data_IF_305913682464
#
_entry.id   IF_305913682464
#
_cell.length_a   1.000
_cell.length_b   1.000
_cell.length_c   1.000
_cell.angle_alpha   90.00
_cell.angle_beta   90.00
_cell.angle_gamma   90.00
#
_symmetry.space_group_name_H-M   'P 1'
#
loop_
_entity.id
_entity.type
_entity.pdbx_description
1 polymer ?
#
# COMPACT_ATOMS: atom_id res chain seq x y z
N UNK A 1 -18.37 -0.19 18.33
CA UNK A 1 -17.22 -0.45 18.89
C UNK A 1 -16.91 -1.82 17.91
N UNK A 2 -15.61 -1.37 17.76
CA UNK A 2 -14.82 -2.16 16.48
C UNK A 2 -13.65 -2.83 17.41
N UNK A 3 -13.76 -4.24 17.69
CA UNK A 3 -12.41 -5.32 18.01
C UNK A 3 -11.30 -4.64 17.47
N UNK A 4 -10.54 -4.81 18.60
CA UNK A 4 -8.43 -4.51 18.26
C UNK A 4 -8.53 -5.88 17.88
N UNK A 5 -7.99 -5.98 16.38
CA UNK A 5 -7.73 -6.82 15.66
C UNK A 5 -6.44 -7.64 15.99
N UNK A 6 -6.00 -8.58 16.94
CA UNK A 6 -4.41 -8.33 17.05
C UNK A 6 -3.97 -9.41 15.91
N UNK A 7 -3.08 -8.72 15.02
CA UNK A 7 -2.06 -10.14 14.15
C UNK A 7 -1.18 -10.66 15.03
N UNK A 8 -0.88 -12.21 14.37
CA UNK A 8 -0.23 -12.67 14.64
C UNK A 8 1.34 -12.93 13.70
N UNK A 9 2.14 -12.63 14.58
CA UNK A 9 4.06 -12.53 13.48
C UNK A 9 3.67 -13.90 13.21
N UNK A 10 3.88 -13.81 11.62
CA UNK A 10 4.25 -15.14 11.04
C UNK A 10 5.43 -14.90 11.04
N UNK A 11 6.78 -15.36 12.05
CA UNK A 11 7.86 -15.37 11.64
C UNK A 11 8.22 -16.44 10.35
N UNK A 12 9.08 -15.87 9.39
CA UNK A 12 9.61 -16.90 8.61
C UNK A 12 11.09 -17.23 9.24
N UNK A 13 11.58 -18.24 9.62
CA UNK A 13 12.90 -18.68 10.13
C UNK A 13 13.63 -18.61 8.61
N UNK A 14 14.59 -18.08 8.77
CA UNK A 14 15.42 -18.15 7.75
C UNK A 14 16.45 -17.73 8.09
N UNK A 15 18.08 -18.06 8.62
CA UNK A 15 18.84 -17.46 8.99
C UNK A 15 19.64 -16.62 7.77
N UNK A 16 19.74 -15.53 7.73
CA UNK A 16 19.76 -14.63 6.78
C UNK A 16 20.82 -13.46 7.74
N UNK A 17 21.98 -13.30 6.84
CA UNK A 17 22.79 -12.00 6.66
C UNK A 17 22.38 -10.42 7.14
N UNK A 18 21.69 -10.85 8.67
CA UNK A 18 20.93 -9.09 8.72
C UNK A 18 22.13 -8.41 9.13
N UNK A 19 22.15 -7.29 8.17
CA UNK A 19 22.87 -6.33 8.31
C UNK A 19 21.94 -4.95 9.77
N UNK A 20 22.29 -5.36 10.97
CA UNK A 20 21.61 -4.67 11.70
C UNK A 20 21.72 -2.64 11.38
N UNK A 21 20.39 -2.08 11.33
CA UNK A 21 20.22 -0.75 11.44
C UNK A 21 21.12 0.10 12.58
N UNK A 22 22.55 1.06 12.45
CA UNK A 22 22.70 1.67 13.55
C UNK A 22 21.60 1.87 14.47
N UNK A 23 21.76 1.67 15.52
CA UNK A 23 20.80 1.72 16.56
C UNK A 23 20.54 2.78 16.80
N UNK A 24 21.41 4.36 16.53
CA UNK A 24 21.87 5.71 16.52
C UNK A 24 20.31 6.46 15.90
N UNK A 25 20.02 5.92 14.60
CA UNK A 25 19.26 6.70 13.72
C UNK A 25 17.94 5.71 13.01
N UNK A 26 16.75 6.38 13.68
CA UNK A 26 15.50 5.77 13.20
C UNK A 26 15.07 6.00 11.88
N UNK A 27 14.78 4.89 10.91
CA UNK A 27 13.53 5.79 9.73
C UNK A 27 12.38 4.84 10.22
N UNK A 28 11.58 6.35 9.70
CA UNK A 28 10.43 5.76 10.08
C UNK A 28 9.80 6.34 8.46
N UNK A 29 8.90 5.48 7.95
CA UNK A 29 8.13 5.21 6.62
C UNK A 29 6.44 5.17 7.14
N UNK A 30 6.13 6.34 5.91
CA UNK A 30 4.89 6.89 6.12
C UNK A 30 4.13 6.99 4.44
N UNK A 31 3.14 5.53 4.12
CA UNK A 31 2.01 5.54 2.73
C UNK A 31 1.04 6.35 3.42
N UNK A 32 1.43 7.76 2.93
CA UNK A 32 -0.30 8.75 2.68
C UNK A 32 -0.94 8.06 1.60
N UNK A 33 -2.16 7.57 2.20
CA UNK A 33 -3.62 7.30 0.97
C UNK A 33 -4.23 8.58 0.94
N UNK A 34 -5.60 8.07 0.67
CA UNK A 34 -6.61 8.83 0.72
C UNK A 34 -7.55 8.36 1.72
N UNK A 35 -7.27 7.35 2.20
CA UNK A 35 -8.44 6.76 2.78
C UNK A 35 -7.69 6.85 4.39
N UNK A 36 -6.49 6.19 4.34
CA UNK A 36 -5.50 5.76 5.17
C UNK A 36 -4.11 6.42 5.03
N UNK A 37 -3.50 6.30 6.50
CA UNK A 37 -1.75 6.67 6.36
C UNK A 37 -1.64 5.21 7.52
N UNK A 38 -0.60 4.82 5.85
CA UNK A 38 0.14 3.71 6.66
C UNK A 38 1.28 4.01 7.49
N UNK A 39 1.99 3.86 8.69
CA UNK A 39 3.23 3.85 8.94
C UNK A 39 3.98 2.67 9.46
N UNK A 40 5.71 2.68 9.48
CA UNK A 40 6.54 1.48 10.29
C UNK A 40 7.81 1.95 10.31
N UNK A 41 8.08 1.44 11.63
CA UNK A 41 9.49 1.22 11.39
C UNK A 41 10.08 0.67 10.79
N UNK A 42 11.45 1.04 10.62
CA UNK A 42 12.90 -0.03 9.52
C UNK A 42 13.39 -0.46 10.59
N UNK A 43 13.46 -1.73 11.16
CA UNK A 43 14.36 -2.65 12.04
C UNK A 43 15.50 -2.52 11.56
N UNK A 44 15.42 -3.36 10.50
CA UNK A 44 16.69 -4.27 9.91
C UNK A 44 16.78 -3.49 8.24
N UNK A 45 17.77 -4.23 7.66
CA UNK A 45 17.54 -4.70 6.43
C UNK A 45 17.94 -6.01 6.05
N UNK A 46 17.29 -6.51 4.61
CA UNK A 46 17.55 -7.74 4.63
C UNK A 46 17.90 -8.34 3.15
N UNK A 47 18.70 -8.69 2.19
CA UNK A 47 18.66 -8.64 1.07
C UNK A 47 17.63 -7.33 0.00
N UNK A 48 18.15 -6.34 0.56
CA UNK A 48 17.95 -5.10 0.00
C UNK A 48 16.35 -4.89 0.07
N UNK A 49 15.73 -5.52 1.33
CA UNK A 49 14.65 -5.03 1.50
C UNK A 49 14.79 -4.68 3.25
N UNK A 50 13.53 -3.77 3.60
CA UNK A 50 13.59 -3.32 4.79
C UNK A 50 12.53 -4.30 5.56
N UNK A 51 13.24 -4.55 6.97
CA UNK A 51 12.20 -5.35 7.55
C UNK A 51 11.52 -4.01 8.63
N UNK A 52 10.07 -4.22 8.17
CA UNK A 52 9.47 -3.17 8.67
C UNK A 52 8.33 -4.15 9.83
N UNK A 53 8.72 -3.11 11.15
CA UNK A 53 8.02 -3.65 12.44
C UNK A 53 7.17 -2.25 12.96
N UNK A 54 6.25 -2.24 14.23
CA UNK A 54 5.72 -1.11 14.90
C UNK A 54 4.94 -0.63 14.05
N UNK A 55 4.36 -1.11 13.01
CA UNK A 55 3.84 -0.53 12.09
C UNK A 55 2.16 -0.60 12.66
N UNK A 56 1.38 0.89 12.24
CA UNK A 56 0.16 1.50 12.18
C UNK A 56 -0.51 2.17 11.31
N UNK A 57 -1.52 2.51 11.56
CA UNK A 57 -2.96 3.14 10.71
C UNK A 57 -3.76 3.82 11.40
N UNK A 58 -3.92 5.13 10.80
CA UNK A 58 -4.61 5.94 10.59
C UNK A 58 -5.56 6.74 9.98
N UNK A 59 -6.71 7.09 10.08
CA UNK A 59 -7.76 7.20 8.97
C UNK A 59 -6.89 8.57 8.47
N UNK A 60 -7.10 8.81 7.20
CA UNK A 60 -6.65 10.00 6.40
C UNK A 60 -7.57 11.28 6.39
N UNK A 61 -8.90 10.75 6.87
CA UNK A 61 -10.43 12.13 6.47
C UNK A 61 -10.39 12.48 8.67
N UNK A 62 -10.17 11.64 9.47
CA UNK A 62 -10.37 11.42 10.83
C UNK A 62 -8.73 11.59 11.53
N UNK A 63 -7.57 12.45 11.00
CA UNK A 63 -6.06 11.90 11.85
C UNK A 63 -6.65 12.33 13.58
N UNK A 64 -6.24 11.72 14.05
CA UNK A 64 -6.16 11.38 15.41
C UNK A 64 -4.43 11.78 15.51
N UNK A 65 -4.45 13.34 16.31
CA UNK A 65 -3.11 13.53 16.70
C UNK A 65 -2.52 12.86 17.82
N UNK A 66 -3.53 12.58 18.98
CA UNK A 66 -3.18 11.72 20.44
C UNK A 66 -2.70 10.73 19.96
N UNK A 67 -3.17 9.87 18.68
CA UNK A 67 -3.14 8.20 18.20
C UNK A 67 -1.44 8.55 17.60
N UNK A 68 -1.30 9.25 16.95
CA UNK A 68 -0.50 9.38 16.12
C UNK A 68 0.82 9.95 17.40
N UNK A 69 0.77 10.57 17.74
CA UNK A 69 1.96 11.09 18.67
C UNK A 69 2.00 9.56 19.89
N UNK A 70 0.94 9.20 20.15
CA UNK A 70 1.61 8.03 20.52
C UNK A 70 2.06 7.10 20.28
N UNK A 71 2.19 6.53 19.23
CA UNK A 71 2.52 6.07 18.31
C UNK A 71 4.10 6.76 17.96
N UNK A 72 4.77 7.61 18.10
CA UNK A 72 5.45 8.02 17.20
C UNK A 72 6.40 8.27 18.53
N UNK A 73 5.96 8.92 19.93
CA UNK A 73 7.03 8.59 21.04
C UNK A 73 7.24 7.41 21.28
N UNK A 74 6.81 5.81 20.87
CA UNK A 74 7.13 4.87 21.25
C UNK A 74 8.21 4.39 20.09
N UNK A 75 8.48 4.73 19.10
CA UNK A 75 9.36 4.50 18.07
C UNK A 75 10.24 5.39 17.98
N UNK A 76 10.05 6.55 18.13
CA UNK A 76 11.29 7.97 17.53
C UNK A 76 12.55 7.72 18.81
N UNK A 77 13.79 7.98 18.15
CA UNK A 77 14.86 8.55 18.95
C UNK A 77 15.23 9.46 18.35
N UNK A 78 16.58 10.12 19.16
CA UNK A 78 17.49 11.27 18.58
C UNK A 78 17.59 11.56 17.41
N UNK A 79 18.29 10.72 16.89
CA UNK A 79 18.32 10.80 15.21
C UNK A 79 17.33 10.08 14.25
N UNK A 80 15.97 10.56 13.85
CA UNK A 80 14.85 9.79 13.61
C UNK A 80 14.72 10.62 11.99
N UNK A 81 14.24 9.73 10.77
CA UNK A 81 14.12 10.46 9.49
C UNK A 81 12.81 9.50 9.38
N UNK A 82 11.77 11.05 9.04
CA UNK A 82 10.62 10.32 8.43
C UNK A 82 10.59 10.19 7.14
N UNK A 83 10.32 9.15 6.30
CA UNK A 83 9.98 9.49 4.84
C UNK A 83 8.65 9.58 4.20
N UNK A 84 8.35 10.10 3.56
CA UNK A 84 6.36 10.22 3.81
C UNK A 84 6.57 10.60 2.08
N UNK A 85 6.04 9.26 1.43
CA UNK A 85 5.19 8.85 0.45
C UNK A 85 3.52 9.34 0.22
N UNK A 86 3.46 10.36 -0.54
CA UNK A 86 1.70 10.95 -0.47
C UNK A 86 1.12 10.73 -2.34
N UNK A 87 0.12 10.45 -1.97
CA UNK A 87 -1.08 10.81 -2.75
C UNK A 87 -2.16 11.86 -2.48
N UNK A 88 -2.12 11.95 -1.04
CA UNK A 88 -3.06 12.67 -0.72
C UNK A 88 -2.30 14.07 0.19
N UNK A 89 -2.32 14.98 -0.69
CA UNK A 89 -1.56 16.58 -0.02
C UNK A 89 -2.15 16.53 0.93
N UNK A 90 -3.44 17.11 1.73
CA UNK A 90 -4.41 17.10 2.79
C UNK A 90 -3.89 17.01 3.83
N UNK A 91 -3.85 15.15 3.52
CA UNK A 91 -3.16 14.43 5.28
C UNK A 91 -2.00 14.28 5.44
N UNK A 92 -1.17 14.61 4.34
CA UNK A 92 0.42 14.86 4.11
C UNK A 92 0.97 15.59 4.96
N UNK A 93 -0.02 16.98 4.71
CA UNK A 93 0.26 18.36 5.44
C UNK A 93 -0.59 17.89 6.89
N UNK A 94 -1.23 17.23 7.03
CA UNK A 94 -1.98 17.64 8.35
C UNK A 94 -0.58 16.66 9.44
N UNK A 95 -0.22 15.20 8.88
CA UNK A 95 0.57 14.38 9.40
C UNK A 95 2.36 15.42 9.23
N UNK A 96 2.67 16.55 8.70
CA UNK A 96 3.93 16.95 8.55
C UNK A 96 3.42 18.29 9.74
N UNK A 97 2.49 18.61 9.77
CA UNK A 97 2.14 19.75 10.82
C UNK A 97 1.85 19.08 12.39
N UNK A 98 1.57 18.04 12.12
CA UNK A 98 1.67 17.33 13.58
C UNK A 98 2.80 17.11 14.17
N UNK A 99 4.18 16.32 13.20
CA UNK A 99 5.61 16.20 13.56
C UNK A 99 6.16 17.70 13.65
N UNK A 100 5.57 18.25 12.91
CA UNK A 100 6.62 19.49 13.26
C UNK A 100 6.33 20.47 14.76
N UNK A 101 4.50 19.90 15.28
CA UNK A 101 4.07 20.71 16.22
C UNK A 101 5.35 19.42 17.57
N UNK A 102 5.39 18.35 17.47
CA UNK A 102 5.76 17.15 18.41
C UNK A 102 7.33 17.74 17.99
N UNK A 103 8.14 18.06 17.50
CA UNK A 103 9.42 18.53 17.18
C UNK A 103 9.34 19.33 18.31
N UNK A 104 8.61 20.65 18.12
CA UNK A 104 8.74 22.02 19.15
C UNK A 104 8.55 21.60 20.62
N UNK A 105 7.32 20.45 20.94
CA UNK A 105 6.58 20.52 22.13
C UNK A 105 7.15 19.33 23.06
N UNK A 106 8.45 18.27 22.56
CA UNK A 106 9.10 17.66 22.66
C UNK A 106 10.43 17.93 22.69
N UNK A 107 10.80 18.65 21.85
CA UNK A 107 12.56 19.50 21.56
C UNK A 107 13.07 18.03 21.06
N UNK A 108 12.68 17.49 19.85
CA UNK A 108 13.09 16.52 19.13
C UNK A 108 13.74 16.93 17.81
N UNK A 109 14.49 16.23 17.40
CA UNK A 109 15.09 16.56 15.76
C UNK A 109 14.43 15.27 14.83
N UNK A 110 13.58 14.97 14.64
CA UNK A 110 12.94 14.72 13.37
C UNK A 110 12.80 15.28 12.09
N UNK A 111 13.82 14.86 11.06
CA UNK A 111 13.78 15.31 9.75
C UNK A 111 12.47 14.31 9.21
N UNK A 112 12.48 15.64 8.23
CA UNK A 112 11.31 15.04 7.28
C UNK A 112 11.36 14.83 5.33
N UNK A 113 11.59 14.04 4.80
CA UNK A 113 11.89 13.92 3.54
C UNK A 113 10.53 13.42 2.66
N UNK A 114 10.05 13.77 2.13
CA UNK A 114 9.39 13.54 1.17
C UNK A 114 9.61 12.87 0.13
N UNK A 115 8.89 11.63 -0.13
CA UNK A 115 9.43 10.39 -1.28
C UNK A 115 8.91 11.01 -2.76
N UNK A 116 9.88 11.29 -3.63
CA UNK A 116 9.32 11.90 -4.91
C UNK A 116 9.58 10.10 -6.06
N UNK A 117 8.73 10.21 -7.24
CA UNK A 117 9.24 9.24 -7.95
C UNK A 117 10.68 9.62 -8.86
N UNK A 118 11.43 10.26 -8.53
CA UNK A 118 12.72 10.30 -8.67
C UNK A 118 13.83 9.38 -7.81
N UNK A 119 13.02 9.11 -6.57
CA UNK A 119 13.77 8.95 -5.45
C UNK A 119 13.81 6.74 -5.35
N UNK A 120 13.02 6.52 -6.32
CA UNK A 120 12.44 5.18 -6.32
C UNK A 120 13.59 4.56 -7.39
N UNK A 121 14.10 3.52 -7.46
CA UNK A 121 15.03 3.00 -8.31
C UNK A 121 14.21 2.39 -9.58
N UNK A 122 13.71 2.98 -10.10
CA UNK A 122 12.58 2.38 -10.52
C UNK A 122 12.44 3.12 -12.20
N UNK A 123 12.49 2.52 -13.66
CA UNK A 123 12.50 3.17 -14.51
C UNK A 123 11.29 3.45 -14.95
N UNK A 124 10.42 4.29 -15.18
CA UNK A 124 9.00 4.30 -15.76
C UNK A 124 8.61 4.65 -16.91
N UNK A 125 8.04 3.62 -17.74
CA UNK A 125 7.92 3.88 -19.60
C UNK A 125 6.39 4.08 -19.38
N UNK A 126 5.92 4.97 -19.09
CA UNK A 126 4.55 5.61 -19.42
C UNK A 126 4.40 7.03 -20.42
N UNK A 127 3.30 7.32 -21.11
CA UNK A 127 3.56 8.68 -21.40
C UNK A 127 3.82 10.13 -20.77
N UNK A 128 3.24 9.55 -19.51
CA UNK A 128 3.79 11.07 -18.81
C UNK A 128 4.34 10.37 -16.99
N UNK A 129 5.29 9.95 -16.97
CA UNK A 129 6.05 9.39 -15.94
C UNK A 129 6.09 10.03 -14.89
N UNK A 130 5.41 11.43 -14.44
CA UNK A 130 5.47 12.39 -13.49
C UNK A 130 4.41 12.64 -12.79
N UNK A 131 2.97 12.02 -13.58
CA UNK A 131 1.97 11.82 -13.25
C UNK A 131 1.51 10.43 -12.59
N UNK A 132 2.21 9.44 -12.73
CA UNK A 132 1.78 8.15 -11.89
C UNK A 132 2.37 8.33 -10.64
N UNK A 133 1.33 8.10 -9.26
CA UNK A 133 1.01 8.32 -8.09
C UNK A 133 2.26 7.29 -7.57
N UNK A 134 2.66 8.13 -6.18
CA UNK A 134 4.27 7.45 -6.24
C UNK A 134 4.17 6.11 -5.07
N UNK A 135 2.74 5.67 -4.71
CA UNK A 135 2.23 5.07 -3.93
C UNK A 135 2.22 3.82 -5.23
N UNK A 136 1.82 3.80 -6.57
CA UNK A 136 2.23 2.56 -7.21
C UNK A 136 3.71 1.98 -8.00
N UNK A 137 4.56 3.88 -7.84
CA UNK A 137 5.83 3.35 -8.28
C UNK A 137 6.42 2.49 -6.65
N UNK A 138 6.25 3.11 -5.92
CA UNK A 138 6.87 2.32 -4.49
C UNK A 138 6.59 0.67 -4.69
N UNK A 139 5.11 0.50 -4.44
CA UNK A 139 4.83 -0.97 -4.72
C UNK A 139 5.72 -2.06 -5.91
N UNK A 140 5.36 -1.12 -7.22
CA UNK A 140 6.09 -1.80 -8.55
C UNK A 140 7.93 -1.70 -7.79
N UNK A 141 8.25 -0.57 -7.39
CA UNK A 141 9.72 -1.04 -6.69
C UNK A 141 9.88 -2.14 -5.86
N UNK A 142 9.14 -2.53 -5.08
CA UNK A 142 9.44 -3.50 -3.67
C UNK A 142 8.96 -4.73 -4.49
N UNK A 143 8.04 -5.05 -5.58
CA UNK A 143 7.73 -5.98 -6.12
C UNK A 143 8.97 -6.18 -7.45
N UNK A 144 9.55 -5.34 -7.45
CA UNK A 144 10.98 -5.63 -8.80
C UNK A 144 11.77 -6.00 -8.09
N UNK A 145 12.27 -5.81 -6.82
CA UNK A 145 13.20 -6.18 -5.84
C UNK A 145 12.61 -7.74 -5.62
N UNK A 146 11.41 -8.42 -5.19
CA UNK A 146 11.28 -9.16 -5.13
C UNK A 146 11.04 -10.76 -5.98
N UNK A 147 10.97 -10.37 -7.16
CA UNK A 147 10.21 -11.03 -8.20
C UNK A 147 11.80 -12.02 -8.72
N UNK A 148 11.56 -13.38 -8.44
CA UNK A 148 12.56 -14.43 -8.68
C UNK A 148 13.04 -14.62 -9.90
N UNK A 149 12.37 -14.03 -10.69
CA UNK A 149 12.44 -14.39 -12.66
C UNK A 149 12.47 -13.17 -13.42
N UNK A 150 13.37 -13.31 -14.95
CA UNK A 150 13.42 -12.37 -15.73
C UNK A 150 12.06 -12.09 -16.46
N UNK A 151 10.83 -12.33 -15.61
CA UNK A 151 9.59 -12.79 -16.42
C UNK A 151 8.82 -11.43 -16.54
N UNK A 152 9.09 -10.63 -15.64
CA UNK A 152 8.74 -9.12 -15.25
C UNK A 152 7.28 -9.90 -14.01
N UNK A 153 6.64 -8.98 -13.72
CA UNK A 153 5.21 -8.89 -12.53
C UNK A 153 4.32 -8.23 -12.68
N UNK A 154 2.95 -8.50 -11.77
CA UNK A 154 1.65 -7.53 -11.96
C UNK A 154 1.37 -7.38 -10.62
N UNK A 155 1.28 -6.05 -10.34
CA UNK A 155 0.84 -5.64 -9.01
C UNK A 155 -0.47 -5.45 -8.72
N UNK A 156 -0.90 -6.32 -8.21
CA UNK A 156 -2.88 -5.71 -7.50
C UNK A 156 -2.67 -5.03 -6.19
N UNK A 157 -3.07 -4.32 -6.23
CA UNK A 157 -3.28 -3.22 -4.90
C UNK A 157 -4.82 -3.20 -4.45
N UNK A 158 -4.99 -3.50 -3.80
CA UNK A 158 -6.75 -3.46 -3.08
C UNK A 158 -6.71 -2.44 -2.34
N UNK A 159 -6.70 -1.49 -2.46
CA UNK A 159 -6.80 -0.30 -2.00
C UNK A 159 -8.49 0.71 -2.32
N UNK A 160 -8.34 2.23 -1.74
CA UNK A 160 -9.60 2.77 -2.25
C UNK A 160 -9.45 3.24 -3.52
N UNK A 161 -8.85 2.64 -4.43
CA UNK A 161 -8.43 2.26 -5.73
C UNK A 161 -8.13 1.07 -6.15
N UNK A 162 -8.96 0.24 -6.84
CA UNK A 162 -7.96 -0.97 -7.51
C UNK A 162 -6.60 -0.48 -8.31
N UNK A 163 -5.50 -1.03 -8.07
CA UNK A 163 -4.81 -1.21 -9.56
C UNK A 163 -4.40 -1.90 -10.04
N UNK A 164 -4.15 -2.64 -11.10
CA UNK A 164 -3.61 -3.82 -11.92
C UNK A 164 -2.18 -3.24 -12.73
N UNK A 165 -1.09 -3.07 -12.06
CA UNK A 165 0.39 -2.46 -12.23
C UNK A 165 1.06 -3.57 -13.11
N UNK A 166 1.87 -3.28 -14.38
CA UNK A 166 2.72 -4.13 -14.79
C UNK A 166 4.34 -3.61 -14.68
N UNK A 167 5.13 -4.75 -14.24
CA UNK A 167 6.60 -4.24 -14.69
C UNK A 167 7.38 -5.75 -15.33
N UNK A 168 7.93 -4.89 -16.27
CA UNK A 168 9.07 -5.63 -17.55
C UNK A 168 10.08 -6.54 -16.81
N UNK A 169 10.11 -7.35 -17.30
CA UNK A 169 11.21 -8.34 -17.25
C UNK A 169 12.83 -7.22 -17.14
N UNK A 170 12.70 -6.13 -17.63
CA UNK A 170 14.35 -5.29 -17.41
C UNK A 170 13.53 -4.26 -16.52
N UNK A 171 12.91 -4.64 -15.46
CA UNK A 171 12.29 -3.76 -14.43
C UNK A 171 12.14 -2.47 -14.69
N UNK A 172 11.55 -2.33 -15.75
CA UNK A 172 10.57 -1.08 -15.64
C UNK A 172 9.00 -1.31 -15.77
N UNK A 173 8.64 -0.14 -14.80
CA UNK A 173 7.19 -0.29 -14.76
C UNK A 173 6.83 0.70 -16.21
N UNK A 174 5.58 -0.16 -16.89
CA UNK A 174 4.81 -0.16 -17.73
C UNK A 174 3.85 0.27 -17.66
N UNK A 175 3.45 1.03 -16.73
CA UNK A 175 1.68 1.42 -16.25
C UNK A 175 1.13 0.19 -15.84
N UNK A 176 -0.61 0.68 -15.99
CA UNK A 176 -1.51 -0.34 -15.76
C UNK A 176 -2.59 0.26 -15.38
N UNK A 177 -3.42 -0.24 -15.24
CA UNK A 177 -5.23 0.21 -14.74
C UNK A 177 -5.61 0.38 -13.59
N UNK A 178 -6.30 0.99 -13.24
CA UNK A 178 -6.52 1.79 -12.39
C UNK A 178 -8.16 1.65 -12.28
N UNK A 179 -9.61 1.04 -11.36
CA UNK A 179 -10.80 0.98 -10.96
C UNK A 179 -11.20 1.53 -9.94
N UNK A 180 -12.80 1.88 -9.44
CA UNK A 180 -12.45 1.91 -8.01
C UNK A 180 -12.59 1.13 -7.16
N UNK A 181 -12.36 1.07 -5.69
CA UNK A 181 -12.15 0.05 -5.20
C UNK A 181 -13.76 -0.34 -4.70
N UNK A 182 -14.17 -0.97 -3.66
CA UNK A 182 -15.51 -1.44 -3.05
C UNK A 182 -16.65 -0.21 -2.93
N UNK A 183 -15.92 0.21 -1.75
CA UNK A 183 -16.59 1.14 -1.11
C UNK A 183 -16.68 2.39 -1.59
N UNK A 184 -15.83 2.80 -3.08
CA UNK A 184 -15.85 3.50 -4.02
C UNK A 184 -16.67 3.51 -5.06
N UNK A 185 -17.15 2.32 -5.08
CA UNK A 185 -18.29 1.78 -6.19
C UNK A 185 -19.19 1.62 -5.52
N UNK A 186 -19.71 1.16 -3.97
CA UNK A 186 -20.76 1.08 -3.46
C UNK A 186 -21.37 2.96 -3.27
N UNK A 187 -20.74 3.99 -3.10
CA UNK A 187 -20.83 5.25 -2.87
C UNK A 187 -21.41 5.78 -4.01
N UNK A 188 -20.55 5.55 -5.39
CA UNK A 188 -20.48 6.06 -6.59
C UNK A 188 -22.14 5.85 -7.37
N UNK A 189 -22.60 4.34 -6.68
CA UNK A 189 -24.22 4.10 -6.60
C UNK A 189 -24.95 5.16 -6.14
N UNK A 190 -24.87 5.08 -4.72
CA UNK A 190 -25.79 5.64 -3.56
C UNK A 190 -25.45 7.64 -4.68
N UNK A 191 -24.41 7.92 -5.01
CA UNK A 191 -24.23 9.35 -5.40
C UNK A 191 -25.00 9.68 -6.31
N UNK A 192 -24.85 8.58 -7.08
CA UNK A 192 -25.19 8.67 -8.91
C UNK A 192 -26.78 8.45 -8.67
N UNK A 193 -27.51 7.37 -8.49
CA UNK A 193 -29.11 7.18 -8.40
C UNK A 193 -29.64 7.69 -7.33
N UNK A 194 -31.08 8.09 -7.15
CA UNK A 194 -32.06 8.76 -6.40
C UNK A 194 -32.38 7.57 -5.36
N UNK A 195 -32.13 6.01 -5.23
CA UNK A 195 -32.97 5.81 -4.32
C UNK A 195 -32.11 4.67 -3.98
N UNK A 196 -31.16 3.64 -4.20
CA UNK A 196 -29.92 3.28 -4.26
C UNK A 196 -29.25 3.60 -2.70
N UNK A 197 -29.55 2.99 -1.70
CA UNK A 197 -28.58 2.89 -0.46
C UNK A 197 -27.36 3.20 -0.12
N UNK A 198 -26.36 3.40 0.42
CA UNK A 198 -24.87 4.06 0.59
C UNK A 198 -24.87 2.21 1.44
N UNK A 199 -23.78 1.63 1.03
CA UNK A 199 -23.94 -0.11 1.52
C UNK A 199 -22.32 0.28 2.05
N UNK A 200 -21.89 0.32 3.57
CA UNK A 200 -20.98 0.65 3.52
C UNK A 200 -20.24 -0.81 4.48
N UNK A 201 -20.72 -2.47 4.62
CA UNK A 201 -20.73 -3.41 4.63
C UNK A 201 -20.51 -4.17 3.25
N UNK A 202 -19.23 -3.70 2.66
CA UNK A 202 -18.83 -5.10 1.95
C UNK A 202 -17.90 -6.21 1.99
N UNK A 203 -18.59 -7.13 1.96
CA UNK A 203 -17.79 -8.23 2.43
C UNK A 203 -16.39 -8.81 2.39
N UNK A 204 -15.22 -8.52 3.26
CA UNK A 204 -13.78 -8.51 2.31
C UNK A 204 -13.34 -9.67 1.77
N UNK A 205 -14.37 -11.03 2.12
CA UNK A 205 -13.41 -12.02 2.27
C UNK A 205 -14.16 -13.49 1.91
N UNK A 206 -15.84 -13.31 1.83
CA UNK A 206 -16.53 -14.21 1.29
C UNK A 206 -17.22 -13.96 0.33
N UNK A 207 -17.72 -14.32 -1.11
CA UNK A 207 -18.57 -14.12 -1.91
C UNK A 207 -19.84 -13.71 -1.22
N UNK A 208 -20.20 -12.48 -2.00
CA UNK A 208 -21.60 -12.37 -1.86
C UNK A 208 -22.65 -13.19 -1.68
N UNK A 209 -23.83 -13.49 -1.59
CA UNK A 209 -24.97 -14.10 -1.87
C UNK A 209 -25.69 -13.75 -3.58
N UNK A 210 -26.04 -14.92 -4.66
CA UNK A 210 -26.42 -14.18 -5.44
C UNK A 210 -27.90 -15.29 -5.76
N UNK A 211 -29.16 -15.02 -5.88
CA UNK A 211 -29.14 -13.63 -6.19
C UNK A 211 -29.35 -13.04 -4.85
N UNK A 212 -28.91 -11.63 -5.18
CA UNK A 212 -29.28 -10.62 -4.01
C UNK A 212 -31.04 -10.38 -3.90
N UNK A 213 -31.49 -10.77 -2.62
CA UNK A 213 -32.65 -10.51 -2.20
C UNK A 213 -33.01 -9.37 -1.91
N UNK A 214 -32.00 -8.29 -1.70
CA UNK A 214 -32.49 -7.02 -1.37
C UNK A 214 -31.74 -5.88 -2.05
N UNK A 215 -32.17 -4.66 -1.84
CA UNK A 215 -31.01 -3.55 -2.74
C UNK A 215 -29.79 -3.84 -2.27
N UNK A 216 -29.52 -3.95 -0.91
CA UNK A 216 -28.12 -3.67 -0.27
C UNK A 216 -27.44 -4.80 -0.59
N UNK A 217 -28.22 -6.36 -0.78
CA UNK A 217 -27.62 -7.59 -1.06
C UNK A 217 -27.23 -7.59 -2.86
N UNK A 218 -28.10 -6.63 -3.36
CA UNK A 218 -27.66 -6.82 -4.67
C UNK A 218 -26.81 -5.52 -5.29
N UNK A 219 -26.60 -4.67 -4.81
CA UNK A 219 -25.18 -3.65 -4.65
C UNK A 219 -24.36 -4.57 -4.32
N UNK A 220 -24.07 -5.07 -3.15
CA UNK A 220 -22.78 -6.29 -3.01
C UNK A 220 -22.46 -7.01 -3.92
N UNK A 221 -24.07 -7.88 -4.11
CA UNK A 221 -23.42 -8.84 -5.50
C UNK A 221 -23.09 -8.39 -6.65
N UNK A 222 -23.33 -6.72 -7.11
CA UNK A 222 -22.64 -6.37 -8.15
C UNK A 222 -21.44 -6.09 -7.79
N UNK A 223 -21.14 -5.35 -6.81
CA UNK A 223 -19.65 -4.64 -6.14
C UNK A 223 -18.45 -5.49 -6.36
N UNK A 224 -18.90 -6.99 -6.03
CA UNK A 224 -18.01 -7.75 -5.32
C UNK A 224 -17.41 -8.61 -6.47
N UNK A 225 -18.83 -9.26 -7.17
CA UNK A 225 -18.95 -9.91 -8.63
C UNK A 225 -18.00 -9.01 -9.56
N UNK A 226 -18.10 -8.00 -9.44
CA UNK A 226 -17.86 -6.86 -10.95
C UNK A 226 -16.44 -6.31 -10.48
N UNK A 227 -15.97 -6.09 -9.16
CA UNK A 227 -14.67 -6.33 -8.98
C UNK A 227 -13.71 -7.02 -9.73
N UNK A 228 -14.25 -8.45 -8.85
CA UNK A 228 -13.32 -9.90 -9.07
C UNK A 228 -12.87 -10.10 -10.83
N UNK A 229 -14.39 -10.07 -11.29
CA UNK A 229 -14.12 -10.33 -12.99
C UNK A 229 -13.35 -9.22 -13.29
N UNK A 230 -13.19 -8.00 -13.19
CA UNK A 230 -12.73 -6.76 -13.73
C UNK A 230 -10.86 -6.60 -13.20
N UNK A 231 -10.99 -7.38 -12.20
CA UNK A 231 -9.21 -7.68 -11.83
C UNK A 231 -8.96 -8.90 -12.48
N UNK A 232 -9.69 -10.02 -12.16
CA UNK A 232 -9.09 -11.17 -12.98
C UNK A 232 -8.97 -10.80 -14.87
N UNK A 233 -9.55 -10.18 -15.41
CA UNK A 233 -9.61 -9.48 -16.90
C UNK A 233 -8.24 -8.76 -16.95
N UNK A 234 -8.28 -7.91 -16.07
CA UNK A 234 -6.96 -6.73 -16.07
C UNK A 234 -5.81 -8.06 -16.14
N UNK A 235 -5.71 -9.29 -15.25
CA UNK A 235 -4.64 -9.74 -14.97
C UNK A 235 -3.93 -10.48 -16.11
N UNK A 236 -5.31 -11.22 -16.84
CA UNK A 236 -5.11 -12.00 -18.19
C UNK A 236 -4.63 -11.21 -19.02
N UNK A 237 -5.06 -9.91 -19.55
CA UNK A 237 -4.26 -8.85 -20.48
C UNK A 237 -3.12 -8.86 -19.29
N UNK A 238 -2.61 -8.06 -18.88
CA UNK A 238 -1.29 -7.89 -18.50
C UNK A 238 -0.40 -8.96 -18.69
N UNK A 239 -0.76 -10.17 -18.36
CA UNK A 239 -0.38 -11.78 -18.96
C UNK A 239 -0.13 -12.12 -20.43
N UNK A 240 -0.84 -11.57 -20.85
CA UNK A 240 -1.14 -11.41 -22.36
C UNK A 240 0.44 -10.65 -22.73
N UNK A 241 0.73 -9.18 -22.00
CA UNK A 241 2.03 -8.88 -22.49
C UNK A 241 3.05 -8.89 -21.79
N UNK A 242 3.05 -9.77 -20.65
CA UNK A 242 4.39 -9.99 -19.83
C UNK A 242 4.66 -11.06 -20.04
N UNK A 243 3.63 -12.50 -20.35
CA UNK A 243 4.02 -13.28 -20.47
C UNK A 243 3.11 -14.34 -19.28
N UNK A 244 2.59 -16.00 -19.48
CA UNK A 244 2.18 -16.49 -18.25
C UNK A 244 2.46 -16.75 -17.15
N UNK A 245 4.09 -16.75 -17.04
CA UNK A 245 5.30 -16.62 -16.24
C UNK A 245 5.36 -15.78 -14.95
N UNK A 246 4.75 -14.47 -15.01
CA UNK A 246 5.18 -12.95 -14.51
C UNK A 246 4.25 -13.44 -13.53
N UNK A 247 5.06 -13.14 -11.85
CA UNK A 247 4.94 -13.36 -10.63
C UNK A 247 3.57 -12.25 -10.51
N UNK A 248 2.31 -12.22 -9.57
CA UNK A 248 1.63 -11.56 -9.08
C UNK A 248 1.80 -11.44 -7.75
N UNK A 249 2.02 -10.36 -7.32
CA UNK A 249 2.12 -9.28 -6.30
C UNK A 249 0.49 -9.01 -5.71
N UNK A 250 -0.06 -9.21 -4.66
CA UNK A 250 -1.40 -8.73 -4.07
C UNK A 250 -0.98 -7.77 -3.13
N UNK A 251 -1.35 -6.69 -2.80
CA UNK A 251 -1.46 -6.21 -2.03
C UNK A 251 -2.92 -5.13 -1.31
N UNK A 252 -2.97 -4.10 -0.28
CA UNK A 252 -4.45 -3.51 -0.27
C UNK A 252 -5.26 -4.22 0.81
N UNK A 253 -6.32 -3.23 1.50
CA UNK A 253 -7.23 -3.60 2.40
C UNK A 253 -8.09 -4.87 2.17
N UNK A 254 -8.61 -4.69 0.73
CA UNK A 254 -9.68 -5.61 0.62
C UNK A 254 -8.90 -6.93 0.17
N UNK A 255 -7.95 -7.08 -0.37
CA UNK A 255 -7.33 -8.30 -1.51
C UNK A 255 -7.88 -9.47 -0.93
N UNK A 256 -8.45 -9.51 0.23
CA UNK A 256 -9.37 -10.84 0.82
C UNK A 256 -10.09 -11.09 -1.07
N UNK A 257 -11.13 -10.34 -1.16
CA UNK A 257 -12.09 -10.38 -2.63
C UNK A 257 -11.26 -11.15 -3.50
N UNK A 258 -10.08 -11.02 -3.78
CA UNK A 258 -9.57 -11.34 -5.34
C UNK A 258 -8.72 -13.08 -5.29
N UNK A 259 -7.70 -12.71 -3.27
CA UNK A 259 -6.99 -13.66 -3.54
C UNK A 259 -7.43 -14.95 -4.11
N UNK A 260 -8.43 -15.98 -3.86
CA UNK A 260 -9.29 -16.94 -4.43
C UNK A 260 -8.82 -17.07 -6.03
N UNK A 261 -8.57 -15.60 -6.63
CA UNK A 261 -8.65 -16.31 -7.94
C UNK A 261 -7.53 -16.34 -8.91
N UNK A 262 -6.39 -16.67 -8.29
CA UNK A 262 -5.14 -16.87 -8.71
C UNK A 262 -4.30 -17.94 -8.23
N UNK A 263 -4.04 -19.02 -8.59
CA UNK A 263 -3.29 -19.80 -8.07
C UNK A 263 -2.00 -19.86 -7.54
N UNK A 264 -1.27 -18.96 -8.31
CA UNK A 264 0.23 -18.14 -7.91
C UNK A 264 0.20 -17.25 -7.49
N UNK A 265 0.01 -16.89 -6.72
CA UNK A 265 -0.12 -14.73 -5.58
C UNK A 265 0.78 -14.94 -4.60
N UNK A 266 1.37 -13.49 -4.43
CA UNK A 266 2.30 -13.33 -3.71
C UNK A 266 1.80 -12.19 -2.61
N UNK A 267 1.13 -12.73 -1.09
CA UNK A 267 0.87 -12.07 -0.66
C UNK A 267 1.32 -10.70 -0.11
N UNK A 268 1.72 -9.42 -0.17
CA UNK A 268 2.94 -9.08 0.94
C UNK A 268 2.11 -7.26 1.45
N UNK A 269 1.32 -7.28 2.70
CA UNK A 269 0.22 -6.41 3.10
C UNK A 269 0.85 -4.65 2.92
N UNK A 270 2.68 -5.03 3.35
CA UNK A 270 3.36 -3.75 3.38
C UNK A 270 4.20 -3.31 2.56
N UNK A 271 3.81 -3.46 0.83
CA UNK A 271 4.56 -3.89 -0.43
C UNK A 271 4.58 -1.91 -0.39
N UNK A 272 3.72 -1.25 -0.52
CA UNK A 272 3.88 0.18 -0.39
C UNK A 272 5.13 0.54 0.48
N UNK A 273 5.23 0.18 1.53
CA UNK A 273 6.12 1.04 2.60
C UNK A 273 7.64 0.20 2.39
N UNK A 274 7.49 -1.01 2.17
CA UNK A 274 8.79 -1.74 1.48
C UNK A 274 9.41 -0.70 0.39
N UNK A 275 8.75 -0.46 -0.59
CA UNK A 275 9.13 0.46 -1.62
C UNK A 275 9.88 1.71 -1.24
N UNK A 276 9.08 2.67 -0.34
CA UNK A 276 9.36 3.81 0.32
C UNK A 276 10.32 3.38 1.42
N UNK A 277 10.87 2.44 1.97
CA UNK A 277 11.75 1.68 2.84
C UNK A 277 13.16 1.83 1.94
N UNK A 278 12.82 1.12 0.51
CA UNK A 278 13.85 0.66 -0.79
C UNK A 278 14.59 2.42 -0.63
N UNK A 279 13.37 3.51 -0.96
CA UNK A 279 13.86 4.45 -1.61
C UNK A 279 14.31 5.57 -0.12
N UNK A 280 13.96 5.31 0.88
CA UNK A 280 14.35 5.17 2.51
C UNK A 280 16.10 5.32 2.19
N UNK A 281 16.82 3.74 1.85
CA UNK A 281 18.23 3.20 2.10
C UNK A 281 18.41 4.04 0.91
N UNK A 282 18.67 4.21 -0.08
CA UNK A 282 18.91 4.63 -1.06
C UNK A 282 19.56 6.00 -1.09
N UNK A 283 18.73 7.04 -0.29
CA UNK A 283 18.84 8.62 0.06
C UNK A 283 19.58 8.60 1.21
N UNK A 284 19.56 7.81 2.33
CA UNK A 284 20.39 7.58 3.85
C UNK A 284 21.98 6.83 3.20
N UNK A 285 21.71 6.26 1.91
CA UNK A 285 23.04 5.28 2.04
C UNK A 285 23.33 4.47 3.02
N UNK A 286 22.22 3.87 2.94
CA UNK A 286 22.55 2.69 3.89
C UNK A 286 22.35 0.56 3.54
#
# INVERSE_FOLDING_TARGET
MYSKARWKDSIMSADVCKKEVDHTSNVLLADVGNSRIKLALVSAVSQGMPLLERRYELDSRDFSYDDFESWLMAVVSPSTTFYIASVCDTAAAQLETAISSINGTRQLRIQLHRVHSSDLPLKVKTEQPDRVGVDRLAAATAASHLVSSNNGCIIIDCGTAATVDMVGSDRQFLGGAILPGPALLARCLADGTSLLPEVSSLGHASPPPMPGRSTNNAIAAGVGFGIRGAVCRLVDEARRELGSEAEIFLTGGWRGIVRGEFSNIREFPDLVLSGIGIAAMRISGL
#
